data_IF_802275502796
#
_entry.id   IF_802275502796
#
_cell.length_a   1.000
_cell.length_b   1.000
_cell.length_c   1.000
_cell.angle_alpha   90.00
_cell.angle_beta   90.00
_cell.angle_gamma   90.00
#
_symmetry.space_group_name_H-M   'P 1'
#
loop_
_entity.id
_entity.type
_entity.pdbx_description
1 polymer ?
#
# COMPACT_ATOMS: atom_id res chain seq x y z
N UNK A 1 5.32 20.31 -5.58
CA UNK A 1 4.32 19.44 -6.19
C UNK A 1 4.17 19.01 -7.93
N UNK A 2 3.94 17.54 -8.18
CA UNK A 2 4.36 16.94 -9.61
C UNK A 2 2.73 17.35 -10.16
N UNK A 3 2.50 18.46 -11.25
CA UNK A 3 1.68 18.90 -11.75
C UNK A 3 0.49 17.78 -12.52
N UNK A 4 1.61 16.61 -12.86
CA UNK A 4 0.87 14.81 -13.06
C UNK A 4 0.21 14.38 -12.01
N UNK A 5 0.79 14.73 -10.64
CA UNK A 5 -0.34 13.88 -9.87
C UNK A 5 -1.02 14.60 -8.81
N UNK A 6 -2.25 13.80 -8.76
CA UNK A 6 -3.30 14.35 -8.09
C UNK A 6 -3.08 13.26 -6.78
N UNK A 7 -3.20 14.76 -5.90
CA UNK A 7 -3.36 14.33 -4.35
C UNK A 7 -4.72 14.67 -3.86
N UNK A 8 -4.92 13.31 -3.15
CA UNK A 8 -6.24 13.66 -2.53
C UNK A 8 -6.22 13.08 -1.01
N UNK A 9 -6.21 13.85 0.20
CA UNK A 9 -6.43 13.41 1.77
C UNK A 9 -7.70 13.21 2.02
N UNK A 10 -7.45 11.46 2.90
CA UNK A 10 -9.08 10.94 2.88
C UNK A 10 -8.62 10.17 4.39
N UNK A 11 -9.60 10.70 5.28
CA UNK A 11 -9.64 10.22 6.85
C UNK A 11 -9.76 8.94 6.61
N UNK A 12 -10.50 8.27 5.94
CA UNK A 12 -9.88 6.30 6.42
C UNK A 12 -9.45 5.76 5.28
N UNK A 13 -9.08 4.62 5.85
CA UNK A 13 -8.16 3.95 4.36
C UNK A 13 -9.36 3.53 3.49
N UNK A 14 -10.47 2.83 4.62
CA UNK A 14 -11.61 2.39 3.09
C UNK A 14 -11.95 3.03 2.50
N UNK A 15 -12.19 4.24 2.76
CA UNK A 15 -12.44 5.31 2.02
C UNK A 15 -11.81 5.69 0.63
N UNK A 16 -10.38 5.38 1.14
CA UNK A 16 -8.85 6.26 -0.08
C UNK A 16 -9.68 4.81 -0.92
N UNK A 17 -9.50 3.55 -0.59
CA UNK A 17 -10.06 2.05 -1.78
C UNK A 17 -10.79 2.39 -2.65
N UNK A 18 -12.43 2.76 -2.02
CA UNK A 18 -13.17 3.40 -3.08
C UNK A 18 -12.67 4.80 -3.61
N UNK A 19 -12.07 5.62 -3.60
CA UNK A 19 -11.71 6.67 -4.47
C UNK A 19 -10.59 6.02 -5.81
N UNK A 20 -9.61 5.02 -5.29
CA UNK A 20 -8.73 4.58 -6.00
C UNK A 20 -9.23 3.78 -7.05
N UNK A 21 -10.47 3.13 -6.62
CA UNK A 21 -11.36 2.36 -7.45
C UNK A 21 -11.84 3.26 -8.33
N UNK A 22 -12.73 4.77 -8.21
CA UNK A 22 -13.02 5.58 -9.33
C UNK A 22 -12.19 5.99 -10.13
N UNK A 23 -11.21 6.28 -9.57
CA UNK A 23 -10.34 6.85 -10.05
C UNK A 23 -9.44 6.00 -11.47
N UNK A 24 -9.39 4.50 -11.08
CA UNK A 24 -9.02 3.56 -12.07
C UNK A 24 -10.44 3.36 -13.01
N UNK A 25 -11.05 3.53 -12.71
CA UNK A 25 -12.04 3.35 -13.83
C UNK A 25 -12.37 4.27 -15.04
N UNK A 26 -11.83 5.46 -14.77
CA UNK A 26 -11.57 7.34 -14.65
C UNK A 26 -10.31 7.03 -15.67
N UNK A 27 -9.31 5.93 -15.66
CA UNK A 27 -8.17 5.70 -16.60
C UNK A 27 -7.45 6.95 -15.75
N UNK A 28 -7.54 6.63 -14.62
CA UNK A 28 -6.12 6.89 -13.71
C UNK A 28 -5.63 5.81 -13.17
N UNK A 29 -4.26 5.64 -13.16
CA UNK A 29 -3.75 4.09 -12.36
C UNK A 29 -3.23 4.95 -10.55
N UNK A 30 -3.75 4.31 -9.81
CA UNK A 30 -4.48 5.04 -8.37
C UNK A 30 -3.27 4.62 -7.44
N UNK A 31 -2.22 5.51 -6.42
CA UNK A 31 -1.86 4.55 -5.60
C UNK A 31 -2.18 5.10 -3.93
N UNK A 32 -2.67 4.35 -3.37
CA UNK A 32 -3.15 4.59 -1.79
C UNK A 32 -2.01 4.45 -0.81
N UNK A 33 -2.00 5.76 -0.05
CA UNK A 33 -0.52 5.57 0.87
C UNK A 33 -1.40 5.57 2.17
N UNK A 34 -0.76 4.97 3.09
CA UNK A 34 -1.07 4.20 4.36
C UNK A 34 -0.16 3.69 5.24
N UNK A 35 -0.67 3.92 6.65
CA UNK A 35 0.26 2.77 7.59
C UNK A 35 -0.52 1.81 7.58
N UNK A 36 0.25 0.32 7.81
CA UNK A 36 0.35 -0.67 7.52
C UNK A 36 -0.96 -0.98 8.76
N UNK A 37 -1.25 -0.29 9.96
CA UNK A 37 -2.98 -0.52 10.38
C UNK A 37 -4.12 -0.06 9.68
N UNK A 38 -3.39 0.74 8.31
CA UNK A 38 -4.98 0.93 7.29
C UNK A 38 -5.64 -0.17 6.66
N UNK A 39 -4.14 -1.45 6.38
CA UNK A 39 -4.66 -2.30 6.12
C UNK A 39 -5.96 -3.11 6.45
N UNK A 40 -5.71 -3.31 8.04
CA UNK A 40 -6.53 -3.96 8.69
C UNK A 40 -8.44 -3.32 8.41
N UNK A 41 -8.22 -2.30 8.95
CA UNK A 41 -9.32 -1.75 8.64
C UNK A 41 -9.83 -1.49 7.42
N UNK A 42 -9.40 -1.97 6.07
CA UNK A 42 -9.44 -1.73 4.71
C UNK A 42 -9.81 -3.35 3.76
N UNK A 43 -9.67 -4.51 4.93
CA UNK A 43 -9.72 -5.81 4.34
C UNK A 43 -11.10 -6.36 3.93
N UNK A 44 -12.26 -5.59 4.16
CA UNK A 44 -13.60 -5.60 3.38
C UNK A 44 -13.04 -5.26 1.71
N UNK A 45 -12.85 -3.86 2.00
CA UNK A 45 -13.08 -3.24 0.76
C UNK A 45 -12.07 -3.63 -0.05
N UNK A 46 -10.50 -3.97 0.35
CA UNK A 46 -9.70 -4.52 -0.84
C UNK A 46 -10.42 -6.04 -1.19
N UNK A 47 -10.90 -6.93 -0.43
CA UNK A 47 -11.86 -8.27 -1.32
C UNK A 47 -13.05 -8.21 -1.95
N UNK A 48 -13.90 -7.33 -1.37
CA UNK A 48 -15.42 -6.85 -1.73
C UNK A 48 -15.30 -5.70 -3.15
N UNK A 49 -14.20 -5.04 -3.46
CA UNK A 49 -14.56 -4.27 -3.99
C UNK A 49 -12.85 -4.16 -5.02
N UNK A 50 -11.54 -3.84 -4.75
CA UNK A 50 -10.38 -4.30 -5.05
C UNK A 50 -10.53 -5.10 -6.11
N UNK A 51 -10.14 -6.48 -5.20
CA UNK A 51 -10.50 -8.12 -5.91
C UNK A 51 -11.29 -8.15 -6.68
N UNK A 52 -12.72 -7.99 -6.13
CA UNK A 52 -13.89 -8.20 -6.95
C UNK A 52 -13.72 -8.36 -8.49
N UNK A 53 -13.26 -6.83 -8.61
CA UNK A 53 -13.44 -6.10 -9.70
C UNK A 53 -11.76 -6.36 -10.42
N UNK A 54 -10.98 -6.76 -9.76
CA UNK A 54 -9.46 -6.81 -10.63
C UNK A 54 -9.05 -5.29 -10.76
N UNK A 55 -9.23 -4.56 -9.62
CA UNK A 55 -8.83 -3.36 -10.30
C UNK A 55 -7.19 -3.32 -9.34
N UNK A 56 -5.76 -3.06 -10.28
CA UNK A 56 -4.69 -2.91 -10.07
C UNK A 56 -4.27 -1.46 -9.50
N UNK A 57 -4.53 -1.44 -7.93
CA UNK A 57 -4.13 -0.79 -7.23
C UNK A 57 -2.78 -0.88 -6.50
N UNK A 58 -1.56 0.12 -6.18
CA UNK A 58 -0.63 0.06 -5.48
C UNK A 58 -1.00 0.55 -3.97
N UNK A 59 -0.41 -0.16 -2.87
CA UNK A 59 -0.82 0.19 -1.16
C UNK A 59 0.65 0.45 -1.21
N UNK A 60 1.08 1.52 -1.27
CA UNK A 60 2.26 2.05 -0.54
C UNK A 60 2.37 2.36 0.82
N UNK A 61 3.05 1.30 1.67
CA UNK A 61 2.23 1.41 3.40
C UNK A 61 3.99 1.15 3.62
N UNK A 62 3.70 2.75 4.68
CA UNK A 62 4.20 2.57 5.92
C UNK A 62 4.66 1.45 6.93
N UNK A 63 5.33 1.03 7.06
CA UNK A 63 5.76 -0.86 7.35
C UNK A 63 6.37 -0.15 9.25
N UNK A 64 5.20 0.48 9.80
CA UNK A 64 5.26 0.40 11.16
C UNK A 64 5.78 -0.86 12.06
N UNK A 65 6.32 -0.27 13.32
CA UNK A 65 6.42 -1.32 14.11
C UNK A 65 7.77 -2.29 13.61
N UNK A 66 8.11 -2.39 12.76
CA UNK A 66 9.69 -3.40 12.21
C UNK A 66 10.68 -2.38 13.65
N UNK A 67 12.04 -3.29 13.20
CA UNK A 67 13.40 -2.76 14.23
C UNK A 67 13.55 -1.24 13.96
N UNK A 68 13.59 -0.71 14.79
CA UNK A 68 14.07 0.91 15.17
C UNK A 68 12.32 1.62 15.18
N UNK A 69 11.53 0.92 15.24
CA UNK A 69 10.16 1.66 15.95
C UNK A 69 10.71 1.70 17.30
N UNK A 70 10.01 3.37 17.80
CA UNK A 70 9.77 3.42 19.33
C UNK A 70 8.62 3.83 19.63
N UNK A 71 7.87 3.57 19.13
CA UNK A 71 6.15 3.42 19.78
C UNK A 71 5.69 2.18 19.39
N UNK A 72 5.92 1.56 20.80
CA UNK A 72 5.31 0.03 21.12
C UNK A 72 4.24 -0.36 20.69
N UNK A 73 2.70 0.57 20.59
CA UNK A 73 1.76 0.03 20.14
C UNK A 73 1.46 -0.09 18.36
N UNK A 74 2.69 0.17 17.91
CA UNK A 74 2.82 -0.37 16.30
C UNK A 74 3.27 -1.43 16.12
N UNK A 75 3.75 -2.23 17.20
CA UNK A 75 4.31 -3.70 16.81
C UNK A 75 3.16 -4.13 16.99
N UNK A 76 2.22 -4.38 17.40
CA UNK A 76 0.87 -5.22 17.36
C UNK A 76 0.62 -5.55 15.84
N UNK A 77 0.17 -4.80 14.88
CA UNK A 77 0.06 -4.77 13.57
C UNK A 77 0.95 -4.87 12.78
N UNK A 78 2.03 -5.23 13.15
CA UNK A 78 3.94 -5.14 12.53
C UNK A 78 3.35 -6.80 12.32
N UNK A 79 3.33 -7.47 13.51
CA UNK A 79 3.06 -8.94 13.46
C UNK A 79 2.17 -9.57 12.31
N UNK A 80 1.36 -9.13 12.03
CA UNK A 80 -0.13 -9.92 11.31
C UNK A 80 -0.03 -8.95 9.79
N UNK A 81 0.79 -8.23 9.32
CA UNK A 81 0.65 -7.08 8.33
C UNK A 81 0.70 -8.24 7.18
N UNK A 82 2.02 -8.64 6.91
CA UNK A 82 2.40 -9.54 5.97
C UNK A 82 1.60 -10.33 6.06
N UNK A 83 0.99 -11.48 6.87
CA UNK A 83 0.02 -12.57 7.56
C UNK A 83 -1.48 -12.57 6.71
N UNK A 84 -1.74 -10.94 6.65
CA UNK A 84 -3.24 -10.32 6.15
C UNK A 84 -2.81 -10.31 4.58
N UNK A 85 -1.53 -9.36 4.25
CA UNK A 85 -1.22 -9.50 2.79
C UNK A 85 -1.27 -10.81 2.15
N UNK A 86 -0.78 -11.35 2.79
CA UNK A 86 -0.70 -13.30 2.27
C UNK A 86 -1.77 -13.98 1.93
N UNK A 87 -2.65 -13.64 3.17
CA UNK A 87 -3.90 -14.52 3.11
C UNK A 87 -5.18 -13.45 2.15
N UNK A 88 -5.05 -12.35 1.78
CA UNK A 88 -5.44 -12.01 0.57
C UNK A 88 -4.62 -12.02 -0.76
N UNK A 89 -4.02 -13.10 -0.88
CA UNK A 89 -2.65 -13.50 -1.58
C UNK A 89 -2.30 -12.07 -2.52
N UNK A 90 -2.11 -11.02 -2.41
CA UNK A 90 -1.21 -9.77 -2.51
C UNK A 90 -0.34 -9.81 -2.73
N UNK A 91 0.69 -9.32 -3.55
CA UNK A 91 2.19 -9.40 -4.28
C UNK A 91 2.50 -8.40 -3.23
N UNK A 92 4.07 -8.67 -2.69
CA UNK A 92 4.15 -7.72 -1.54
C UNK A 92 5.72 -7.93 -2.21
N UNK A 93 6.33 -6.41 -2.05
CA UNK A 93 7.73 -6.01 -2.18
C UNK A 93 7.93 -5.22 -0.71
N UNK A 94 8.90 -5.76 -0.21
CA UNK A 94 9.38 -5.44 1.03
C UNK A 94 10.58 -4.22 0.44
N UNK A 95 10.85 -2.90 0.67
CA UNK A 95 11.40 -1.58 0.73
C UNK A 95 12.53 -1.42 1.93
N UNK A 96 13.33 -2.15 1.84
CA UNK A 96 14.23 -1.70 3.90
C UNK A 96 15.28 -0.51 2.97
N UNK A 97 16.07 -0.62 1.18
CA UNK A 97 17.15 0.39 1.58
C UNK A 97 16.62 0.85 0.33
N UNK A 98 17.23 2.31 -0.01
CA UNK A 98 17.42 2.73 -1.17
C UNK A 98 17.21 1.64 -2.61
N UNK A 99 18.33 1.11 -2.79
CA UNK A 99 18.58 0.06 -3.77
C UNK A 99 16.90 -0.58 -4.02
N UNK A 100 16.06 -0.99 -2.64
CA UNK A 100 14.87 -1.50 -3.42
C UNK A 100 14.09 -1.10 -4.26
N UNK A 101 13.79 0.60 -4.05
CA UNK A 101 13.16 1.48 -4.78
C UNK A 101 13.41 1.06 -6.44
N UNK A 102 14.60 0.90 -6.68
CA UNK A 102 14.66 0.46 -8.51
C UNK A 102 13.97 -1.01 -8.90
N UNK A 103 12.86 -1.22 -7.98
CA UNK A 103 12.10 -2.70 -8.06
C UNK A 103 10.59 -2.25 -8.05
N UNK A 104 10.55 -1.36 -7.80
CA UNK A 104 9.43 -0.57 -7.76
C UNK A 104 8.59 -0.71 -8.92
N UNK A 105 9.23 0.08 -10.27
CA UNK A 105 8.69 0.17 -11.56
C UNK A 105 8.15 -0.94 -12.02
N UNK A 106 9.11 -2.28 -11.47
CA UNK A 106 8.52 -3.79 -12.31
C UNK A 106 7.53 -4.38 -11.64
N UNK A 107 7.67 -3.85 -10.12
CA UNK A 107 6.46 -4.45 -9.52
C UNK A 107 4.93 -3.29 -9.91
N UNK A 108 5.23 -2.51 -9.97
CA UNK A 108 3.85 -1.04 -10.59
C UNK A 108 3.70 -1.98 -11.68
N UNK A 109 4.55 -2.12 -12.46
CA UNK A 109 3.93 -2.51 -13.81
C UNK A 109 3.47 -4.46 -13.77
N UNK A 110 4.02 -4.81 -12.76
CA UNK A 110 3.55 -6.22 -12.51
C UNK A 110 1.82 -6.07 -11.88
N UNK A 111 1.55 -5.27 -11.68
CA UNK A 111 0.04 -5.06 -11.15
C UNK A 111 -0.91 -4.54 -12.47
N UNK A 112 -0.64 -3.81 -13.13
CA UNK A 112 -1.46 -3.40 -14.43
C UNK A 112 -1.19 -4.47 -15.29
N UNK A 113 -0.45 -5.42 -15.90
CA UNK A 113 -0.08 -6.47 -16.55
C UNK A 113 -1.63 -8.00 -16.18
N UNK A 114 -1.33 -8.01 -14.84
CA UNK A 114 -1.96 -9.03 -13.43
C UNK A 114 -3.03 -8.77 -13.30
N UNK A 115 -3.84 -7.26 -13.22
CA UNK A 115 -4.65 -6.90 -13.21
C UNK A 115 -5.50 -7.37 -11.62
N UNK A 116 -3.95 -6.91 -10.62
CA UNK A 116 -4.37 -7.14 -9.23
C UNK A 116 -3.34 -5.97 -8.61
N UNK A 117 -4.06 -5.79 -7.59
CA UNK A 117 -3.33 -4.87 -6.49
C UNK A 117 -2.21 -5.45 -6.42
N UNK A 118 -1.01 -4.68 -5.59
CA UNK A 118 0.17 -5.10 -4.94
C UNK A 118 0.62 -4.21 -3.95
N UNK A 119 1.57 -4.79 -2.73
CA UNK A 119 2.08 -3.90 -1.67
C UNK A 119 3.12 -3.85 -1.46
N UNK A 120 3.16 -2.22 -1.64
CA UNK A 120 5.00 -2.09 -1.69
C UNK A 120 5.11 -2.00 0.06
N UNK A 121 5.88 -2.24 1.08
CA UNK A 121 6.13 -2.47 2.21
C UNK A 121 7.43 -1.58 2.55
N UNK A 122 7.22 -0.28 3.07
CA UNK A 122 8.47 0.58 3.16
C UNK A 122 8.67 0.63 5.11
N UNK A 123 10.02 -0.27 5.13
CA UNK A 123 10.15 -0.07 6.47
C UNK A 123 10.83 1.51 6.80
N UNK A 124 10.72 0.93 8.52
CA UNK A 124 10.46 2.78 9.32
C UNK A 124 12.21 3.24 9.00
N UNK A 125 12.71 2.26 8.90
CA UNK A 125 14.44 2.61 8.77
C UNK A 125 14.67 3.70 7.26
N UNK A 126 13.69 2.93 6.18
CA UNK A 126 13.83 3.97 5.22
C UNK A 126 13.48 5.27 5.16
N UNK A 127 12.34 5.76 5.52
CA UNK A 127 11.76 6.55 6.11
C UNK A 127 11.95 7.85 6.93
N UNK A 128 13.60 7.01 7.70
CA UNK A 128 13.91 8.31 8.79
C UNK A 128 14.63 9.40 8.17
N UNK A 129 15.00 9.24 7.36
CA UNK A 129 16.16 10.65 7.29
C UNK A 129 15.73 11.87 6.59
N UNK A 130 14.20 11.79 6.76
CA UNK A 130 13.22 13.23 6.35
C UNK A 130 12.28 13.89 7.18
N UNK A 131 12.24 13.32 8.70
CA UNK A 131 12.08 14.04 9.62
C UNK A 131 12.78 14.48 10.78
#
# INVERSE_FOLDING_TARGET
QDDEIYYSSVPREEEGMGICAGAYLGNKFPCIMMQNTGIGNSVNAIVSLIQLYQLPIIFLISYRGTPGEKVGAQGGMAKVTEDILKTLRIPILQCSSERDLDKISTFTNHAKVMESPVAILCDFELMKDDI
#
